data_IF_269140402594
#
_entry.id   IF_269140402594
#
_cell.length_a   1.000
_cell.length_b   1.000
_cell.length_c   1.000
_cell.angle_alpha   90.00
_cell.angle_beta   90.00
_cell.angle_gamma   90.00
#
_symmetry.space_group_name_H-M   'P 1'
#
loop_
_entity.id
_entity.type
_entity.pdbx_description
1 polymer ?
#
# COMPACT_ATOMS: atom_id res chain seq x y z
N UNK A 1 9.77 -1.56 -5.46
CA UNK A 1 8.80 -1.09 -6.62
C UNK A 1 7.55 -1.62 -6.81
N UNK A 2 6.62 -0.89 -7.26
CA UNK A 2 4.62 -1.70 -7.71
C UNK A 2 4.75 -1.34 -8.72
N UNK A 3 3.97 -2.46 -9.13
CA UNK A 3 3.22 -2.54 -10.75
C UNK A 3 1.61 -3.79 -10.22
N UNK A 4 0.75 -3.24 -10.95
CA UNK A 4 -0.44 -3.43 -10.73
C UNK A 4 -1.26 -3.64 -12.11
N UNK A 5 -1.62 -4.81 -12.77
CA UNK A 5 -2.48 -5.00 -13.89
C UNK A 5 -3.56 -5.40 -13.72
N UNK A 6 -4.47 -5.04 -14.11
CA UNK A 6 -6.02 -5.41 -14.29
C UNK A 6 -6.70 -4.85 -15.61
N UNK A 7 -6.58 -6.10 -16.53
CA UNK A 7 -7.17 -5.61 -17.76
C UNK A 7 -8.94 -5.36 -17.64
N UNK A 8 -9.71 -5.92 -16.57
CA UNK A 8 -10.99 -5.37 -16.82
C UNK A 8 -11.22 -4.02 -16.18
N UNK A 9 -9.91 -3.15 -14.85
CA UNK A 9 -10.50 -2.40 -14.39
C UNK A 9 -9.95 -0.90 -14.89
N UNK A 10 -8.19 -1.17 -15.34
CA UNK A 10 -6.87 -0.71 -15.58
C UNK A 10 -7.24 -0.50 -17.25
N UNK A 11 -8.03 0.35 -18.16
CA UNK A 11 -7.82 0.27 -18.97
C UNK A 11 -6.65 1.21 -19.67
N UNK A 12 -6.04 2.30 -19.57
CA UNK A 12 -5.18 3.09 -19.84
C UNK A 12 -3.51 3.12 -18.48
N UNK A 13 -2.17 2.28 -19.15
CA UNK A 13 -1.48 3.00 -18.16
C UNK A 13 -1.28 4.27 -17.62
N UNK A 14 -1.13 4.23 -16.16
CA UNK A 14 -0.79 5.37 -15.43
C UNK A 14 0.05 5.21 -14.97
N UNK A 15 0.81 6.31 -14.16
CA UNK A 15 1.77 6.22 -12.87
C UNK A 15 0.89 7.07 -11.67
N UNK A 16 1.39 6.82 -10.59
CA UNK A 16 0.98 7.81 -9.35
C UNK A 16 2.19 7.73 -8.20
N UNK A 17 2.36 8.73 -7.81
CA UNK A 17 3.10 9.35 -6.67
C UNK A 17 3.08 9.27 -5.39
N UNK A 18 1.28 8.46 -5.35
CA UNK A 18 0.44 8.44 -3.79
C UNK A 18 1.58 7.39 -3.28
N UNK A 19 2.24 7.58 -1.87
CA UNK A 19 3.06 6.26 -1.06
C UNK A 19 1.77 5.20 -0.71
N UNK A 20 1.98 4.53 -1.12
CA UNK A 20 2.21 3.00 -0.74
C UNK A 20 2.69 1.61 0.21
N UNK A 21 2.28 1.11 0.56
CA UNK A 21 3.45 0.22 1.21
C UNK A 21 2.93 -1.60 1.07
N UNK A 22 3.49 -2.45 1.17
CA UNK A 22 2.78 -3.96 0.95
C UNK A 22 1.70 -3.94 2.21
N UNK A 23 1.83 -3.73 2.97
CA UNK A 23 0.59 -3.81 3.96
C UNK A 23 -0.89 -3.24 3.81
N UNK A 24 -0.85 -2.33 2.70
CA UNK A 24 -2.30 -1.67 1.65
C UNK A 24 -2.95 -2.86 1.23
N UNK A 25 -1.50 -3.72 0.37
CA UNK A 25 -2.11 -4.91 -0.62
C UNK A 25 -3.47 -5.70 0.18
N UNK A 26 -3.51 -5.99 1.62
CA UNK A 26 -4.83 -6.99 2.13
C UNK A 26 -5.43 -6.29 2.45
N UNK A 27 -6.14 -4.89 2.98
CA UNK A 27 -7.03 -4.43 2.92
C UNK A 27 -7.67 -3.86 1.55
N UNK A 28 -6.95 -3.93 0.31
CA UNK A 28 -7.09 -3.69 -1.23
C UNK A 28 -8.15 -4.53 -1.93
N UNK A 29 -7.21 -5.86 -1.21
CA UNK A 29 -7.98 -6.95 -2.06
C UNK A 29 -9.32 -7.24 -1.23
N UNK A 30 -9.69 -6.84 0.25
CA UNK A 30 -10.93 -7.47 0.84
C UNK A 30 -11.96 -6.21 -0.01
N UNK A 31 -11.45 -5.04 0.06
CA UNK A 31 -12.67 -4.15 -0.64
C UNK A 31 -12.70 -4.67 -1.96
N UNK A 32 -12.29 -5.05 -2.83
CA UNK A 32 -12.37 -5.76 -4.11
C UNK A 32 -13.00 -6.71 -4.56
N UNK A 33 -12.98 -7.36 -3.60
CA UNK A 33 -13.48 -8.88 -3.31
C UNK A 33 -14.95 -8.72 -3.04
N UNK A 34 -14.66 -7.44 -2.29
CA UNK A 34 -16.50 -6.96 -1.28
C UNK A 34 -16.56 -7.80 -0.40
N UNK A 35 -15.61 -8.53 0.87
CA UNK A 35 -15.69 -9.30 1.51
C UNK A 35 -15.22 -8.51 2.73
N UNK A 36 -16.01 -8.58 4.11
CA UNK A 36 -15.86 -7.75 5.21
C UNK A 36 -14.95 -8.06 5.40
N UNK A 37 -13.85 -7.17 6.37
CA UNK A 37 -12.64 -7.37 7.70
C UNK A 37 -13.87 -8.56 8.58
N UNK A 38 -12.39 -9.63 8.39
CA UNK A 38 -12.97 -10.62 9.54
C UNK A 38 -13.06 -10.10 11.06
N UNK A 39 -14.08 -10.56 11.91
CA UNK A 39 -14.07 -10.60 13.03
C UNK A 39 -12.81 -10.78 13.88
N UNK A 40 -11.93 -11.65 13.96
CA UNK A 40 -10.73 -12.25 14.35
C UNK A 40 -9.51 -10.97 13.95
N UNK A 41 -9.59 -10.33 12.94
CA UNK A 41 -8.26 -10.05 12.19
C UNK A 41 -7.88 -8.81 13.07
N UNK A 42 -6.47 -8.67 13.12
CA UNK A 42 -6.30 -7.63 13.92
C UNK A 42 -6.21 -6.55 12.98
N UNK A 43 -5.94 -5.06 14.20
CA UNK A 43 -6.19 -3.58 13.26
C UNK A 43 -5.01 -3.65 12.16
N UNK A 44 -5.29 -3.69 10.92
CA UNK A 44 -4.51 -3.33 9.98
C UNK A 44 -3.83 -2.26 10.10
N UNK A 45 -2.31 -2.01 9.40
CA UNK A 45 -1.46 -0.97 9.57
C UNK A 45 -1.62 -0.62 8.03
N UNK A 46 -2.45 -0.82 6.88
CA UNK A 46 -2.37 -0.64 5.93
C UNK A 46 -4.05 -0.01 5.49
N UNK A 47 -4.24 0.77 4.42
CA UNK A 47 -5.38 1.29 3.63
C UNK A 47 -5.60 0.78 2.54
N UNK A 48 -6.82 0.73 1.77
CA UNK A 48 -6.98 0.10 0.99
C UNK A 48 -6.87 1.41 -0.53
N UNK A 49 -6.13 0.97 -1.47
CA UNK A 49 -5.69 1.73 -2.75
C UNK A 49 -7.21 1.25 -3.42
N UNK A 50 -7.93 0.52 -3.33
CA UNK A 50 -8.91 0.54 -4.31
C UNK A 50 -9.42 1.59 -4.93
N UNK A 51 -9.77 3.04 -3.98
CA UNK A 51 -10.26 3.97 -4.69
C UNK A 51 -9.19 4.75 -5.92
N UNK A 52 -7.87 4.70 -5.74
CA UNK A 52 -6.72 4.89 -6.69
C UNK A 52 -7.18 4.08 -7.64
N UNK A 53 -7.48 2.67 -7.64
CA UNK A 53 -7.63 2.34 -8.66
C UNK A 53 -9.02 2.56 -9.85
N UNK A 54 -10.24 3.07 -8.81
CA UNK A 54 -10.98 3.77 -9.65
C UNK A 54 -10.63 4.83 -9.91
N UNK A 55 -9.33 5.86 -9.80
CA UNK A 55 -9.45 7.04 -10.68
C UNK A 55 -9.87 8.01 -9.89
N UNK A 56 -9.60 7.63 -8.65
CA UNK A 56 -10.41 9.13 -7.28
C UNK A 56 -8.93 9.80 -6.86
N UNK A 57 -9.58 11.00 -6.88
CA UNK A 57 -8.09 11.38 -6.39
C UNK A 57 -8.18 11.12 -4.50
N UNK A 58 -7.00 10.10 -4.81
CA UNK A 58 -6.67 9.57 -3.07
C UNK A 58 -5.13 9.99 -2.44
N UNK A 59 -5.18 11.11 -1.18
CA UNK A 59 -4.22 11.01 -0.84
C UNK A 59 -3.97 10.43 0.92
N UNK A 60 -3.06 9.69 1.25
CA UNK A 60 -2.95 8.62 2.08
C UNK A 60 -3.50 9.60 3.48
N UNK A 61 -3.64 9.73 4.07
CA UNK A 61 -4.50 10.51 4.96
C UNK A 61 -3.95 10.08 6.54
N UNK A 62 -3.03 8.52 6.68
CA UNK A 62 -2.51 7.78 7.45
C UNK A 62 -1.19 7.77 7.61
N UNK A 63 -0.33 8.22 8.65
CA UNK A 63 1.24 7.62 8.43
C UNK A 63 1.57 6.55 7.99
N UNK A 64 2.67 6.41 7.30
CA UNK A 64 3.46 4.58 6.98
C UNK A 64 4.26 4.77 8.38
N UNK A 65 4.11 3.51 9.33
CA UNK A 65 5.17 2.97 9.90
C UNK A 65 6.26 2.40 9.21
N UNK A 66 7.51 2.54 9.78
CA UNK A 66 8.98 2.06 9.21
C UNK A 66 9.47 1.68 10.20
N UNK A 67 9.90 0.28 10.16
CA UNK A 67 10.70 -0.23 11.10
C UNK A 67 12.17 0.24 11.19
N UNK A 68 12.94 0.72 12.14
CA UNK A 68 14.25 0.82 12.31
C UNK A 68 14.82 -0.54 13.32
N UNK A 69 15.64 -0.66 12.02
CA UNK A 69 16.50 -1.85 12.89
C UNK A 69 17.56 -0.84 14.11
N UNK A 70 17.29 -1.06 15.39
CA UNK A 70 18.26 -1.10 16.62
C UNK A 70 19.38 -0.73 16.33
N UNK A 71 20.38 -1.90 15.97
CA UNK A 71 21.49 -1.90 15.46
C UNK A 71 21.91 -0.97 14.47
N UNK A 72 23.02 0.06 15.11
CA UNK A 72 23.88 1.06 13.95
C UNK A 72 24.37 -0.17 12.62
N UNK A 73 24.74 0.65 11.42
CA UNK A 73 24.96 -0.09 10.51
C UNK A 73 26.49 0.55 10.41
N UNK A 74 27.07 -0.45 10.12
CA UNK A 74 28.34 -0.74 10.63
C UNK A 74 29.10 0.55 9.16
N UNK A 75 29.68 1.49 10.17
CA UNK A 75 30.59 2.62 9.31
C UNK A 75 31.28 2.18 8.67
N UNK A 76 30.93 2.74 7.22
CA UNK A 76 32.45 2.64 6.28
C UNK A 76 32.87 3.91 6.24
N UNK A 77 33.83 4.19 6.30
CA UNK A 77 34.47 5.38 5.79
C UNK A 77 34.45 5.51 4.44
N UNK A 78 33.84 7.03 3.90
CA UNK A 78 33.68 7.22 2.51
C UNK A 78 35.28 7.23 2.33
N UNK A 79 35.65 6.88 1.24
CA UNK A 79 37.03 7.18 0.62
C UNK A 79 37.04 8.17 -0.64
#
# INVERSE_FOLDING_TARGET
PAVLEWPGRVKANRITDINANTSDIYPTLLELAGVALPNIQPRLDGISLAPLLRGEKQVRKQPMGFWTYHNRGYGRQAR
#
